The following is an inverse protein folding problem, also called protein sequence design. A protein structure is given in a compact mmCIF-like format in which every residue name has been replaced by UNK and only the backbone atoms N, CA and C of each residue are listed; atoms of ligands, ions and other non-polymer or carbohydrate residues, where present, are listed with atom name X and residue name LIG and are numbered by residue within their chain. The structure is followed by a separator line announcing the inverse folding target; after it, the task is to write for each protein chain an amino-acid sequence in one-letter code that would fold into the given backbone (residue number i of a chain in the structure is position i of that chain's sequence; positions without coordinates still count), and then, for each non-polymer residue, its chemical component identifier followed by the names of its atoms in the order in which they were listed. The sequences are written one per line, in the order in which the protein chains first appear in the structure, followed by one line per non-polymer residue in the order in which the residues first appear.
data_IF_332837048892
#
_entry.id   IF_332837048892
#
_cell.length_a   1.000
_cell.length_b   1.000
_cell.length_c   1.000
_cell.angle_alpha   90.00
_cell.angle_beta   90.00
_cell.angle_gamma   90.00
#
_symmetry.space_group_name_H-M   'P 1'
#
loop_
_entity.id
_entity.type
_entity.pdbx_description
1 polymer ?
#
# COMPACT_ATOMS: atom_id res chain seq x y z
N UNK A 1 15.69 1.61 6.50
CA UNK A 1 14.31 2.74 6.62
C UNK A 1 14.51 3.52 7.61
N UNK A 2 14.54 5.17 7.59
CA UNK A 2 14.59 6.05 8.50
C UNK A 2 12.94 6.11 9.39
N UNK A 3 12.88 6.71 10.14
CA UNK A 3 11.54 6.96 9.91
C UNK A 3 10.45 7.76 9.85
N UNK A 4 11.41 9.07 9.35
CA UNK A 4 10.87 9.95 8.12
C UNK A 4 10.49 8.68 6.34
N UNK A 5 11.56 7.79 6.47
CA UNK A 5 11.29 7.31 4.97
C UNK A 5 10.17 5.97 5.27
N UNK A 6 9.93 6.00 6.15
CA UNK A 6 8.49 5.17 6.63
C UNK A 6 7.50 5.75 6.54
N UNK A 7 7.09 7.31 7.24
CA UNK A 7 6.43 7.36 7.31
C UNK A 7 5.80 8.40 5.81
N UNK A 8 6.86 9.06 4.75
CA UNK A 8 6.93 8.83 3.37
C UNK A 8 6.24 8.20 2.53
N UNK A 9 6.63 6.69 3.05
CA UNK A 9 5.98 5.12 2.18
C UNK A 9 4.61 4.94 2.69
N UNK A 10 4.31 5.36 3.60
CA UNK A 10 2.34 5.42 4.05
C UNK A 10 2.38 6.49 3.47
N UNK A 11 2.28 7.75 3.14
CA UNK A 11 1.46 8.51 2.58
C UNK A 11 1.72 8.51 0.95
N UNK A 12 2.42 7.78 0.31
CA UNK A 12 2.51 7.56 -0.74
C UNK A 12 1.96 6.24 -1.45
N UNK A 13 1.84 5.21 -0.27
CA UNK A 13 0.63 4.22 -0.45
C UNK A 13 -0.50 4.43 0.20
N UNK A 14 -1.11 5.37 1.01
CA UNK A 14 -2.74 5.75 0.78
C UNK A 14 -2.79 6.32 -0.38
N UNK A 15 -2.32 7.63 -0.73
CA UNK A 15 -2.27 8.27 -2.36
C UNK A 15 -2.61 7.05 -3.33
N UNK A 16 -1.94 5.58 -3.11
CA UNK A 16 -2.05 4.94 -4.49
C UNK A 16 -3.20 4.29 -4.07
N UNK A 17 -3.53 3.55 -3.15
CA UNK A 17 -4.84 3.56 -2.97
C UNK A 17 -6.17 4.15 -3.11
N UNK A 18 -5.98 5.08 -2.62
CA UNK A 18 -7.33 6.46 -3.34
C UNK A 18 -7.95 6.53 -4.58
N UNK A 19 -6.58 6.20 -5.52
CA UNK A 19 -6.17 6.41 -7.05
C UNK A 19 -6.57 4.92 -7.71
N UNK A 20 -6.60 3.71 -6.67
CA UNK A 20 -6.43 2.62 -6.94
C UNK A 20 -5.70 1.86 -7.87
N UNK A 21 -4.13 2.97 -8.20
CA UNK A 21 -2.93 2.30 -8.72
C UNK A 21 -2.04 1.98 -8.19
N UNK A 22 -2.30 0.61 -7.15
CA UNK A 22 -0.98 0.01 -6.23
C UNK A 22 -0.60 -0.69 -6.85
N UNK A 23 -1.09 -1.38 -8.08
CA UNK A 23 -0.70 -3.21 -8.85
C UNK A 23 -1.44 -3.97 -7.72
N UNK A 24 -0.52 -5.19 -8.16
CA UNK A 24 0.43 -6.09 -7.70
C UNK A 24 1.16 -5.98 -6.66
N UNK A 25 1.22 -6.60 -5.22
CA UNK A 25 2.15 -6.83 -4.39
C UNK A 25 3.74 -6.14 -4.46
N UNK A 26 4.41 -6.85 -5.87
CA UNK A 26 5.04 -6.66 -6.74
C UNK A 26 5.61 -5.39 -7.18
N UNK A 27 4.72 -5.12 -7.88
CA UNK A 27 4.52 -3.54 -8.60
C UNK A 27 4.43 -2.91 -7.11
N UNK A 28 3.64 -2.75 -5.92
CA UNK A 28 3.78 -1.66 -5.40
C UNK A 28 4.90 -1.76 -4.70
N UNK A 29 5.82 -2.89 -4.21
CA UNK A 29 7.01 -2.65 -4.13
C UNK A 29 7.94 -2.06 -4.86
N UNK A 30 7.80 -2.21 -6.42
CA UNK A 30 8.56 -1.56 -7.39
C UNK A 30 8.25 0.33 -6.98
N UNK A 31 7.37 0.18 -7.03
CA UNK A 31 6.72 1.80 -6.95
C UNK A 31 6.94 2.55 -5.75
N UNK A 32 7.54 2.16 -4.48
CA UNK A 32 7.66 2.29 -3.25
C UNK A 32 9.16 2.31 -2.94
N UNK A 33 9.89 1.73 -3.88
CA UNK A 33 11.26 1.90 -3.67
C UNK A 33 11.59 0.67 -2.49
N UNK A 34 10.74 -0.21 -2.31
CA UNK A 34 10.81 -1.34 -1.41
C UNK A 34 10.88 -2.80 -1.61
N UNK A 35 11.11 -3.67 -0.43
CA UNK A 35 10.70 -5.25 -0.68
C UNK A 35 9.41 -5.53 -0.38
N UNK A 36 9.26 -6.47 -1.57
CA UNK A 36 7.80 -6.81 -1.29
C UNK A 36 7.37 -7.23 0.22
N UNK A 37 8.15 -7.99 1.07
CA UNK A 37 8.02 -7.83 2.02
C UNK A 37 7.63 -6.48 3.07
N UNK A 38 8.04 -5.76 2.69
CA UNK A 38 8.00 -4.34 3.08
C UNK A 38 6.96 -3.62 2.70
N UNK A 39 6.06 -4.15 1.57
CA UNK A 39 5.18 -3.16 0.68
C UNK A 39 3.66 -4.09 1.60
N UNK A 40 3.95 -5.40 1.85
CA UNK A 40 3.16 -5.98 2.47
C UNK A 40 2.93 -5.65 4.04
N UNK A 41 3.93 -5.52 4.48
CA UNK A 41 3.56 -4.90 5.96
C UNK A 41 3.33 -3.34 5.67
N UNK A 42 3.90 -2.69 4.80
CA UNK A 42 3.22 -1.25 4.90
C UNK A 42 1.38 -1.29 5.20
N UNK A 43 0.84 -2.41 4.11
CA UNK A 43 -0.93 -2.36 3.34
C UNK A 43 -1.46 -3.02 4.89
N UNK A 44 -0.38 -3.51 5.47
CA UNK A 44 -0.99 -3.93 6.71
C UNK A 44 -0.99 -3.39 8.04
N UNK A 45 0.14 -2.16 8.38
CA UNK A 45 0.03 -1.12 9.08
C UNK A 45 -1.02 -0.48 8.34
N UNK A 46 -1.36 0.20 7.40
CA UNK A 46 -2.55 0.71 6.70
C UNK A 46 -4.17 0.12 7.15
N UNK A 47 -4.18 -1.38 6.86
CA UNK A 47 -5.40 -1.78 7.21
C UNK A 47 -5.74 -2.04 8.99
N UNK A 48 -4.48 -1.97 9.76
CA UNK A 48 -4.39 -1.74 11.40
C UNK A 48 -5.06 -0.51 11.59
N UNK A 49 -5.26 0.42 10.98
CA UNK A 49 -5.21 2.03 10.77
C UNK A 49 -6.59 2.17 10.64
N UNK A 50 -7.05 1.52 9.24
CA UNK A 50 -8.22 1.55 8.76
C UNK A 50 -8.77 0.47 7.81
N UNK A 51 -9.87 -0.03 8.71
CA UNK A 51 -10.17 -1.42 8.43
C UNK A 51 -11.04 -1.71 6.92
N UNK A 52 -10.87 -0.75 6.07
CA UNK A 52 -11.66 -0.92 5.14
C UNK A 52 -10.67 -0.73 3.96
N UNK A 53 -9.61 -1.03 3.86
CA UNK A 53 -8.40 -1.43 3.13
C UNK A 53 -8.32 -3.09 2.46
N UNK A 54 -9.18 -3.26 1.43
CA UNK A 54 -8.85 -4.82 0.53
C UNK A 54 -8.36 -4.68 -1.09
N UNK A 55 -7.58 -6.14 -0.90
CA UNK A 55 -6.96 -6.51 -2.43
C UNK A 55 -8.42 -6.59 -3.24
N UNK A 56 -8.43 -5.85 -4.06
CA UNK A 56 -9.46 -6.79 -5.29
C UNK A 56 -8.81 -6.83 -6.41
N UNK A 57 -9.44 -8.55 -6.58
CA UNK A 57 -8.62 -8.81 -7.89
C UNK A 57 -9.24 -8.51 -9.07
N UNK A 58 -10.21 -7.84 -9.04
CA UNK A 58 -10.80 -7.45 -10.62
C UNK A 58 -9.65 -6.06 -11.07
N UNK A 59 -9.17 -5.49 -10.21
CA UNK A 59 -9.24 -4.04 -10.38
C UNK A 59 -7.40 -4.76 -11.00
N UNK A 60 -6.90 -5.41 -9.86
CA UNK A 60 -5.38 -5.31 -9.45
C UNK A 60 -4.76 -4.70 -8.59
N UNK A 61 -5.62 -4.22 -7.73
CA UNK A 61 -4.73 -2.92 -6.65
C UNK A 61 -5.70 -3.28 -5.08
N UNK A 62 -4.92 -3.09 -4.24
CA UNK A 62 -5.19 -2.16 -3.13
C UNK A 62 -6.31 -1.04 -3.13
N UNK A 63 -7.81 -1.22 -3.25
CA UNK A 63 -8.60 -0.04 -2.71
C UNK A 63 -9.43 0.18 -1.38
N UNK A 64 -10.15 1.38 -1.04
CA UNK A 64 -11.28 1.42 0.16
C UNK A 64 -12.24 0.77 -0.63
N UNK A 65 -12.44 -0.49 0.33
CA UNK A 65 -14.08 -0.78 0.91
C UNK A 65 -14.78 0.23 1.17
N UNK A 66 -15.98 0.68 0.59
CA UNK A 66 -16.88 1.50 1.02
C UNK A 66 -17.96 0.40 1.57
#
# INVERSE_FOLDING_TARGET
MTFDQYQEKLDQLSKLIMHSNTGSPFELAKRLNVSERTARRLVEKLKTKDQSITFCRKVGSYILKN
#
